data_IF_713301477775
#
_entry.id   IF_713301477775
#
_cell.length_a   1.000
_cell.length_b   1.000
_cell.length_c   1.000
_cell.angle_alpha   90.00
_cell.angle_beta   90.00
_cell.angle_gamma   90.00
#
_symmetry.space_group_name_H-M   'P 1'
#
loop_
_entity.id
_entity.type
_entity.pdbx_description
1 polymer ?
#
# COMPACT_ATOMS: atom_id res chain seq x y z
N UNK A 1 10.59 -15.37 20.66
CA UNK A 1 9.43 -15.79 20.56
C UNK A 1 9.21 -16.69 22.16
N UNK A 2 7.74 -16.20 22.29
CA UNK A 2 7.24 -16.92 23.87
C UNK A 2 6.14 -17.33 23.33
N UNK A 3 6.38 -18.64 23.45
CA UNK A 3 5.62 -20.13 23.77
C UNK A 3 4.76 -20.00 25.15
N UNK A 4 4.08 -19.74 25.78
CA UNK A 4 3.42 -19.91 27.38
C UNK A 4 4.70 -19.46 28.05
N UNK A 5 5.19 -20.24 29.26
CA UNK A 5 6.16 -19.69 30.16
C UNK A 5 7.59 -19.25 29.40
N UNK A 6 7.92 -19.56 28.39
CA UNK A 6 9.11 -19.58 27.62
C UNK A 6 9.71 -19.10 27.02
N UNK A 7 10.61 -18.35 26.73
CA UNK A 7 11.15 -17.22 25.88
C UNK A 7 12.16 -18.10 24.99
N UNK A 8 12.45 -17.97 23.61
CA UNK A 8 13.36 -18.38 22.67
C UNK A 8 13.92 -17.73 21.33
N UNK A 9 14.56 -17.79 21.00
CA UNK A 9 15.50 -16.52 20.53
C UNK A 9 15.50 -16.91 19.07
N UNK A 10 14.84 -16.75 18.11
CA UNK A 10 14.84 -16.87 16.66
C UNK A 10 16.36 -16.59 16.11
N UNK A 11 16.73 -17.77 15.68
CA UNK A 11 18.12 -17.62 14.73
C UNK A 11 18.37 -17.50 13.68
N UNK A 12 17.49 -17.87 12.87
CA UNK A 12 16.84 -17.96 11.47
C UNK A 12 16.09 -16.94 10.57
N UNK A 13 16.31 -16.12 9.22
CA UNK A 13 15.37 -15.59 8.77
C UNK A 13 14.36 -16.34 8.19
N UNK A 14 14.45 -17.59 8.09
CA UNK A 14 12.94 -17.88 7.78
C UNK A 14 12.00 -18.02 8.97
N UNK A 15 12.87 -18.26 10.07
CA UNK A 15 12.11 -18.23 11.31
C UNK A 15 11.32 -17.22 12.17
N UNK A 16 12.17 -15.93 11.68
CA UNK A 16 11.74 -14.66 11.73
C UNK A 16 10.51 -14.27 10.68
N UNK A 17 10.60 -14.41 8.99
CA UNK A 17 9.45 -13.81 8.45
C UNK A 17 8.24 -15.23 8.98
N UNK A 18 8.58 -16.76 9.32
CA UNK A 18 7.07 -16.84 9.79
C UNK A 18 6.93 -16.17 10.58
N UNK A 19 7.14 -16.05 11.97
CA UNK A 19 6.93 -14.97 12.70
C UNK A 19 6.20 -13.78 12.80
N UNK A 20 6.90 -12.89 12.05
CA UNK A 20 6.21 -11.66 11.35
C UNK A 20 5.07 -12.10 10.50
N UNK A 21 5.03 -13.13 9.49
CA UNK A 21 4.05 -13.46 8.93
C UNK A 21 2.66 -13.57 9.68
N UNK A 22 2.82 -14.68 11.01
CA UNK A 22 1.95 -14.73 11.74
C UNK A 22 1.28 -13.32 12.61
N UNK A 23 1.74 -12.26 12.40
CA UNK A 23 1.52 -11.39 12.56
C UNK A 23 0.81 -10.54 12.22
N UNK A 24 0.30 -10.38 10.74
CA UNK A 24 -0.22 -10.15 9.98
C UNK A 24 0.15 -8.69 9.69
N UNK A 25 1.10 -8.60 9.44
CA UNK A 25 2.11 -6.97 9.36
C UNK A 25 3.32 -7.21 8.36
N UNK A 26 2.99 -8.22 7.71
CA UNK A 26 4.21 -8.29 6.61
C UNK A 26 3.47 -7.56 5.11
N UNK A 27 1.90 -8.32 5.13
CA UNK A 27 1.66 -8.28 3.74
C UNK A 27 0.17 -7.19 3.69
N UNK A 28 0.52 -6.03 4.29
CA UNK A 28 -0.23 -4.87 4.93
C UNK A 28 -1.18 -4.80 3.59
N UNK A 29 -0.44 -4.90 2.37
CA UNK A 29 -0.78 -4.46 0.73
C UNK A 29 -1.59 -5.55 0.11
N UNK A 30 -2.00 -6.97 0.77
CA UNK A 30 -2.24 -7.65 0.38
C UNK A 30 -3.49 -8.55 0.80
N UNK A 31 -3.54 -7.32 2.23
CA UNK A 31 -5.14 -7.47 2.94
C UNK A 31 -6.04 -7.23 2.46
N UNK A 32 -7.58 -7.88 1.98
CA UNK A 32 -8.66 -7.13 1.45
C UNK A 32 -9.15 -6.31 2.31
N UNK A 33 -9.45 -5.26 1.52
CA UNK A 33 -10.05 -3.70 2.22
C UNK A 33 -11.60 -3.58 1.85
N UNK A 34 -12.43 -4.41 2.53
CA UNK A 34 -13.87 -4.32 2.62
C UNK A 34 -14.29 -2.65 2.88
N UNK A 35 -13.60 -1.61 3.36
CA UNK A 35 -14.84 -0.65 3.40
C UNK A 35 -14.36 0.46 1.66
N UNK A 36 -13.38 -0.22 1.06
CA UNK A 36 -13.25 0.57 -0.03
C UNK A 36 -14.71 -0.42 -0.96
N UNK A 37 -15.23 1.30 -1.65
CA UNK A 37 -16.23 1.05 -2.81
C UNK A 37 -15.51 1.17 -4.23
N UNK A 38 -15.03 0.93 -5.38
CA UNK A 38 -14.45 1.03 -6.53
C UNK A 38 -15.62 2.17 -7.01
N UNK A 39 -16.77 1.85 -7.08
CA UNK A 39 -17.83 2.93 -8.22
C UNK A 39 -17.66 4.24 -7.23
N UNK A 40 -17.55 4.29 -6.31
CA UNK A 40 -17.19 5.69 -5.56
C UNK A 40 -16.17 6.27 -4.95
N UNK A 41 -15.11 5.23 -4.86
CA UNK A 41 -13.70 5.88 -3.89
C UNK A 41 -12.40 5.24 -4.56
N UNK A 42 -12.78 5.12 -6.43
CA UNK A 42 -11.70 5.12 -7.18
C UNK A 42 -11.44 6.10 -7.84
N UNK A 43 -9.99 6.65 -7.84
CA UNK A 43 -9.86 7.91 -9.10
C UNK A 43 -9.49 7.37 -10.34
N UNK A 44 -10.62 7.39 -11.32
CA UNK A 44 -10.60 7.53 -12.04
C UNK A 44 -9.63 8.19 -13.12
N UNK A 45 -9.09 9.04 -12.89
CA UNK A 45 -8.49 10.38 -13.45
C UNK A 45 -7.02 10.08 -13.42
N UNK A 46 -7.03 9.23 -11.83
CA UNK A 46 -5.37 8.61 -11.92
C UNK A 46 -5.13 7.57 -12.89
N UNK A 47 -6.24 7.03 -12.42
CA UNK A 47 -6.02 5.23 -13.37
C UNK A 47 -6.15 5.39 -15.21
N UNK A 48 -6.55 6.46 -15.34
CA UNK A 48 -6.34 6.97 -16.54
C UNK A 48 -5.11 7.28 -16.80
N UNK A 49 -4.75 8.64 -16.02
CA UNK A 49 -3.18 8.64 -16.31
C UNK A 49 -2.13 7.49 -16.17
N UNK A 50 -2.20 6.42 -15.08
CA UNK A 50 -1.35 5.64 -15.37
C UNK A 50 -1.32 4.24 -16.40
N UNK A 51 -2.58 4.15 -16.81
CA UNK A 51 -2.79 3.78 -18.63
C UNK A 51 -2.10 4.19 -19.81
N UNK A 52 -1.96 5.77 -19.19
CA UNK A 52 -1.23 6.97 -20.29
C UNK A 52 0.03 6.69 -20.08
N UNK A 53 0.89 6.51 -19.25
CA UNK A 53 2.08 6.94 -18.78
C UNK A 53 2.58 5.09 -19.07
N UNK A 54 1.76 4.02 -18.34
CA UNK A 54 2.02 2.74 -19.17
C UNK A 54 1.92 2.24 -20.12
N UNK A 55 1.47 3.15 -21.37
CA UNK A 55 1.69 2.92 -22.63
C UNK A 55 0.37 1.87 -22.85
N UNK A 56 -0.22 1.55 -22.10
CA UNK A 56 -1.67 0.79 -22.55
C UNK A 56 -3.14 1.68 -22.78
N UNK A 57 -3.22 0.65 -24.22
CA UNK A 57 -4.43 1.21 -25.09
C UNK A 57 -5.86 1.32 -24.15
N UNK A 58 -6.51 2.68 -24.00
CA UNK A 58 -7.65 3.12 -24.03
C UNK A 58 -8.79 1.95 -23.58
N UNK A 59 -8.77 1.02 -24.94
CA UNK A 59 -9.40 -0.18 -25.32
C UNK A 59 -9.38 -1.06 -24.40
N UNK A 60 -8.19 -1.49 -23.81
CA UNK A 60 -8.78 -2.56 -22.83
C UNK A 60 -9.47 -2.37 -21.35
N UNK A 61 -9.77 -2.83 -21.55
CA UNK A 61 -11.00 -2.75 -20.25
C UNK A 61 -10.62 -2.88 -18.56
N UNK A 62 -10.85 -2.40 -17.43
CA UNK A 62 -10.04 -1.81 -16.31
C UNK A 62 -9.72 -3.04 -15.64
N UNK A 63 -10.82 -3.82 -15.33
CA UNK A 63 -11.06 -5.74 -15.49
C UNK A 63 -9.78 -6.18 -15.46
N UNK A 64 -9.19 -6.25 -16.86
CA UNK A 64 -8.41 -6.62 -17.35
C UNK A 64 -6.98 -6.52 -16.83
N UNK A 65 -7.10 -5.28 -16.54
CA UNK A 65 -5.71 -4.23 -15.76
C UNK A 65 -5.66 -4.63 -14.02
N UNK A 66 -7.21 -4.82 -13.93
CA UNK A 66 -6.84 -5.04 -12.05
C UNK A 66 -6.59 -6.59 -11.99
N UNK A 67 -7.23 -7.30 -13.11
CA UNK A 67 -6.47 -8.40 -12.56
C UNK A 67 -5.25 -8.72 -12.62
N UNK A 68 -4.46 -8.25 -14.15
CA UNK A 68 -3.20 -8.29 -14.11
C UNK A 68 -2.19 -7.68 -13.16
N UNK A 69 -2.87 -6.70 -12.61
CA UNK A 69 -1.84 -6.11 -11.28
C UNK A 69 -2.35 -6.83 -10.17
N UNK A 70 -3.39 -7.64 -10.26
CA UNK A 70 -3.78 -8.66 -8.99
C UNK A 70 -4.84 -7.03 -7.66
N UNK A 71 -5.17 -6.72 -7.70
CA UNK A 71 -5.35 -5.76 -7.17
C UNK A 71 -6.26 -6.13 -6.33
N UNK A 72 -7.21 -7.40 -6.44
CA UNK A 72 -8.20 -7.75 -5.80
C UNK A 72 -7.71 -9.21 -5.98
N UNK A 73 -8.49 -10.06 -4.39
CA UNK A 73 -8.59 -11.18 -4.21
C UNK A 73 -9.02 -12.43 -5.00
N UNK A 74 -9.24 -13.25 -5.08
CA UNK A 74 -10.34 -14.36 -5.42
C UNK A 74 -11.80 -14.15 -4.90
N UNK A 75 -12.09 -13.22 -4.41
CA UNK A 75 -13.46 -13.08 -4.37
C UNK A 75 -13.78 -10.99 -4.68
N UNK A 76 -13.35 -10.90 -5.55
CA UNK A 76 -12.83 -9.79 -6.18
C UNK A 76 -13.02 -8.46 -5.32
N UNK A 77 -12.86 -8.85 -3.72
CA UNK A 77 -12.77 -7.44 -2.82
C UNK A 77 -11.16 -7.17 -3.12
N UNK A 78 -11.00 -5.74 -3.78
CA UNK A 78 -9.97 -5.06 -3.69
C UNK A 78 -8.85 -4.59 -2.22
N UNK A 79 -7.67 -4.82 -2.77
CA UNK A 79 -6.45 -5.17 -1.46
C UNK A 79 -6.25 -3.49 -0.96
N UNK A 80 -5.52 -3.66 -0.05
CA UNK A 80 -5.00 -2.26 0.39
C UNK A 80 -3.96 -1.34 -0.83
N UNK A 81 -3.07 -2.38 -1.65
CA UNK A 81 -2.64 -1.47 -2.14
C UNK A 81 -3.31 -0.82 -3.08
N UNK A 82 -4.47 -1.24 -3.89
CA UNK A 82 -5.25 -0.94 -4.84
C UNK A 82 -6.13 0.15 -4.16
N UNK A 83 -6.47 0.30 -3.28
CA UNK A 83 -6.65 1.80 -2.77
C UNK A 83 -5.87 3.05 -2.41
N UNK A 84 -4.01 2.61 -1.86
CA UNK A 84 -3.40 2.97 -1.37
C UNK A 84 -2.85 3.89 -3.00
N UNK A 85 -2.84 3.16 -4.36
CA UNK A 85 -2.35 3.76 -5.61
C UNK A 85 -3.77 3.98 -6.00
N UNK A 86 -4.63 3.88 -6.22
CA UNK A 86 -5.88 4.14 -7.37
C UNK A 86 -7.17 4.33 -6.31
N UNK A 87 -6.86 5.03 -5.38
CA UNK A 87 -8.13 5.73 -4.35
C UNK A 87 -7.73 6.95 -4.25
N UNK A 88 -9.32 7.68 -4.59
CA UNK A 88 -8.99 9.06 -4.38
C UNK A 88 -8.53 9.74 -3.05
N UNK A 89 -8.99 9.16 -1.91
CA UNK A 89 -8.80 9.41 -0.61
C UNK A 89 -8.78 8.64 0.44
N UNK A 90 -7.29 7.69 0.20
CA UNK A 90 -7.17 6.93 0.83
C UNK A 90 -7.01 7.13 2.47
N UNK A 91 -6.47 7.74 3.08
CA UNK A 91 -6.21 8.16 3.95
C UNK A 91 -7.92 8.51 4.68
N UNK A 92 -8.91 7.95 4.60
CA UNK A 92 -10.35 7.41 5.03
C UNK A 92 -10.21 6.41 5.75
N UNK A 93 -9.73 5.28 4.97
CA UNK A 93 -9.26 3.96 4.99
C UNK A 93 -8.59 3.51 5.79
N UNK A 94 -7.34 4.28 5.72
CA UNK A 94 -6.07 3.80 6.15
C UNK A 94 -5.30 4.89 6.67
N UNK A 95 -4.60 3.88 7.99
CA UNK A 95 -4.21 5.19 8.80
C UNK A 95 -2.85 5.58 8.16
N UNK A 96 -2.79 6.68 8.37
CA UNK A 96 -1.39 7.39 7.83
C UNK A 96 -0.71 8.27 8.74
N UNK A 97 0.51 8.43 8.53
CA UNK A 97 1.62 9.30 9.01
C UNK A 97 1.64 10.45 8.01
N UNK A 98 2.12 11.72 8.45
CA UNK A 98 2.54 12.95 7.65
C UNK A 98 4.04 12.52 7.35
N UNK A 99 4.61 13.11 6.35
CA UNK A 99 5.74 13.05 6.28
C UNK A 99 6.20 14.79 5.52
N UNK A 100 7.09 15.30 6.19
CA UNK A 100 7.29 16.90 5.47
C UNK A 100 8.47 16.35 5.22
N UNK A 101 9.00 17.01 3.77
CA UNK A 101 10.48 17.06 3.34
C UNK A 101 10.47 18.69 3.90
N UNK A 102 11.68 19.17 4.17
CA UNK A 102 12.16 20.58 4.86
C UNK A 102 13.32 20.51 3.82
N UNK A 103 13.65 21.90 3.02
CA UNK A 103 14.68 22.39 2.67
C UNK A 103 15.41 22.97 3.77
N UNK A 104 16.61 22.67 3.78
CA UNK A 104 17.66 23.25 4.89
C UNK A 104 19.06 24.73 3.46
N UNK A 105 19.04 25.54 4.44
CA UNK A 105 20.28 26.26 3.72
C UNK A 105 21.53 25.36 4.39
N UNK A 106 22.29 24.96 3.15
CA UNK A 106 23.78 24.22 3.52
C UNK A 106 23.53 23.24 3.94
N UNK A 107 25.01 23.10 4.84
CA UNK A 107 24.81 21.55 4.95
C UNK A 107 24.60 21.27 6.33
N UNK A 108 24.50 22.13 7.12
CA UNK A 108 23.78 22.56 8.57
C UNK A 108 21.79 22.21 8.33
N UNK A 109 21.77 21.60 9.69
CA UNK A 109 20.46 21.25 9.32
C UNK A 109 19.48 22.82 10.54
N UNK A 110 20.48 24.00 10.27
CA UNK A 110 19.95 24.88 11.49
C UNK A 110 18.87 25.59 11.03
N UNK A 111 19.10 26.37 9.25
CA UNK A 111 18.14 27.10 8.66
C UNK A 111 17.12 26.70 7.61
N UNK A 112 15.81 26.46 8.22
CA UNK A 112 15.34 26.07 7.14
C UNK A 112 14.47 27.51 5.77
N UNK A 113 14.72 27.07 4.63
CA UNK A 113 14.53 27.76 3.69
C UNK A 113 13.24 27.34 2.88
N UNK A 114 12.46 26.07 3.34
CA UNK A 114 11.21 26.04 2.99
C UNK A 114 10.41 27.44 3.39
N UNK A 115 9.24 27.66 2.78
CA UNK A 115 8.08 28.73 3.51
C UNK A 115 6.92 27.98 3.60
#
# INVERSE_FOLDING_TARGET
MRIGPNTQKLTSAEQMRDFFQQSERIYFDEVPCNDFSPATMMDTDLFSLFKAEAHISSIVPDEQIYNSLKLFNGEQIFKNDAVLFFGKQPELIIDKAIIRCVAFQGMTKRFIIDD
#
